data_IF_779124770723
#
_entry.id   IF_779124770723
#
_cell.length_a   1.000
_cell.length_b   1.000
_cell.length_c   1.000
_cell.angle_alpha   90.00
_cell.angle_beta   90.00
_cell.angle_gamma   90.00
#
_symmetry.space_group_name_H-M   'P 1'
#
loop_
_entity.id
_entity.type
_entity.pdbx_description
1 polymer ?
#
# COMPACT_ATOMS: atom_id res chain seq x y z
N UNK A 1 -7.63 -50.62 4.43
CA UNK A 1 -7.65 -50.07 3.36
C UNK A 1 -8.38 -51.38 2.51
N UNK A 2 -9.01 -50.38 1.56
CA UNK A 2 -9.66 -51.56 0.35
C UNK A 2 -8.78 -51.17 -0.68
N UNK A 3 -8.18 -52.55 -0.89
CA UNK A 3 -6.78 -52.46 -2.42
C UNK A 3 -8.02 -52.20 -3.36
N UNK A 4 -8.32 -51.27 -3.88
CA UNK A 4 -8.53 -51.23 -5.65
C UNK A 4 -7.95 -52.19 -6.26
N UNK A 5 -7.99 -53.07 -6.54
CA UNK A 5 -7.51 -53.90 -7.85
C UNK A 5 -7.83 -53.29 -8.70
N UNK A 6 -6.12 -52.67 -9.21
CA UNK A 6 -6.34 -52.21 -10.61
C UNK A 6 -6.89 -53.84 -11.72
N UNK A 7 -7.97 -54.06 -11.75
CA UNK A 7 -9.00 -55.06 -12.37
C UNK A 7 -8.50 -55.08 -13.69
N UNK A 8 -7.40 -54.07 -14.38
CA UNK A 8 -6.77 -54.67 -16.06
C UNK A 8 -5.42 -54.76 -15.99
N UNK A 9 -4.66 -54.57 -15.06
CA UNK A 9 -3.03 -54.58 -15.35
C UNK A 9 -2.67 -55.86 -15.20
N UNK A 10 -3.53 -56.89 -14.43
CA UNK A 10 -3.18 -58.60 -14.15
C UNK A 10 -3.87 -59.12 -15.66
N UNK A 11 -4.45 -58.55 -16.40
CA UNK A 11 -5.45 -59.21 -17.32
C UNK A 11 -4.90 -59.31 -18.48
N UNK A 12 -4.39 -60.41 -19.55
CA UNK A 12 -3.75 -60.15 -20.97
C UNK A 12 -4.67 -59.32 -21.71
N UNK A 13 -4.23 -58.81 -22.92
CA UNK A 13 -5.37 -58.32 -24.08
C UNK A 13 -6.30 -59.16 -24.23
N UNK A 14 -7.18 -58.85 -24.46
CA UNK A 14 -8.24 -59.05 -25.23
C UNK A 14 -7.64 -59.62 -26.37
N UNK A 15 -8.29 -60.71 -26.91
CA UNK A 15 -7.93 -61.43 -28.57
C UNK A 15 -8.38 -60.20 -29.38
N UNK A 16 -7.72 -59.88 -30.47
CA UNK A 16 -8.44 -59.13 -31.42
C UNK A 16 -8.98 -57.08 -30.97
N UNK A 17 -8.01 -57.10 -30.10
CA UNK A 17 -7.62 -55.49 -29.57
C UNK A 17 -6.85 -54.69 -30.19
N UNK A 18 -7.12 -54.04 -30.83
CA UNK A 18 -5.94 -53.03 -31.47
C UNK A 18 -6.17 -52.07 -30.65
N UNK A 19 -4.89 -51.97 -30.04
CA UNK A 19 -4.76 -50.43 -29.66
C UNK A 19 -4.64 -48.91 -30.44
N UNK A 20 -5.15 -48.14 -29.92
CA UNK A 20 -5.35 -46.63 -30.35
C UNK A 20 -6.95 -46.98 -30.91
N UNK A 21 -7.33 -47.80 -31.99
CA UNK A 21 -8.44 -47.82 -32.89
C UNK A 21 -9.48 -48.23 -31.79
N UNK A 22 -9.45 -49.78 -31.19
CA UNK A 22 -10.33 -50.26 -29.91
C UNK A 22 -10.36 -49.16 -28.97
N UNK A 23 -9.97 -48.02 -28.62
CA UNK A 23 -10.51 -46.84 -27.97
C UNK A 23 -10.90 -45.81 -28.20
N UNK A 24 -11.02 -45.53 -29.79
CA UNK A 24 -11.64 -44.74 -30.25
C UNK A 24 -10.64 -43.57 -30.53
N UNK A 25 -9.43 -43.86 -30.67
CA UNK A 25 -8.34 -42.46 -30.67
C UNK A 25 -8.01 -42.36 -31.93
N UNK A 26 -8.81 -41.40 -32.47
CA UNK A 26 -8.41 -41.05 -34.17
C UNK A 26 -6.89 -39.85 -33.95
N UNK A 27 -5.89 -39.97 -34.91
CA UNK A 27 -5.12 -39.24 -35.01
C UNK A 27 -4.67 -37.97 -35.68
N UNK A 28 -4.74 -37.26 -34.74
CA UNK A 28 -4.91 -35.69 -35.44
C UNK A 28 -4.16 -35.23 -36.70
N UNK A 29 -4.97 -35.40 -37.74
CA UNK A 29 -4.28 -35.04 -39.33
C UNK A 29 -4.32 -33.62 -39.07
N UNK A 30 -3.18 -32.73 -39.35
CA UNK A 30 -2.82 -31.60 -39.73
C UNK A 30 -2.96 -31.51 -41.33
N UNK A 31 -3.42 -30.24 -41.53
CA UNK A 31 -3.50 -30.10 -43.08
C UNK A 31 -1.90 -30.81 -43.95
N UNK A 32 -1.09 -30.82 -43.51
CA UNK A 32 0.18 -31.25 -44.68
C UNK A 32 -0.08 -32.81 -44.88
N UNK A 33 -0.78 -33.59 -44.34
CA UNK A 33 -0.67 -35.54 -44.45
C UNK A 33 -1.61 -35.53 -45.09
N UNK A 34 -2.79 -34.25 -45.90
CA UNK A 34 -3.77 -34.88 -47.13
C UNK A 34 -3.17 -34.73 -48.53
N UNK A 35 -2.73 -35.52 -48.92
CA UNK A 35 -1.79 -35.59 -50.36
C UNK A 35 -3.22 -35.92 -51.29
N UNK A 36 -3.07 -35.50 -52.91
CA UNK A 36 -3.94 -35.53 -53.60
C UNK A 36 -4.93 -36.54 -53.85
N UNK A 37 -6.07 -36.86 -53.84
CA UNK A 37 -7.10 -37.61 -53.88
C UNK A 37 -7.23 -38.92 -54.60
N UNK A 38 -7.08 -40.03 -54.75
CA UNK A 38 -8.06 -41.21 -55.64
C UNK A 38 -8.90 -41.83 -54.45
N UNK A 39 -9.74 -42.16 -55.21
CA UNK A 39 -10.98 -42.60 -54.58
C UNK A 39 -10.82 -44.35 -54.52
N UNK A 40 -12.09 -44.78 -53.57
CA UNK A 40 -12.60 -46.06 -53.77
C UNK A 40 -11.60 -47.22 -52.71
N UNK A 41 -12.15 -48.10 -52.03
CA UNK A 41 -12.26 -48.82 -50.55
C UNK A 41 -11.64 -50.06 -50.79
N UNK A 42 -10.19 -50.74 -50.79
CA UNK A 42 -9.74 -52.12 -50.71
C UNK A 42 -8.44 -52.42 -49.92
N UNK A 43 -7.78 -51.57 -50.36
CA UNK A 43 -6.11 -51.54 -49.62
C UNK A 43 -5.44 -50.57 -48.62
N UNK A 44 -6.51 -50.43 -48.11
CA UNK A 44 -5.94 -49.06 -47.26
C UNK A 44 -5.16 -49.58 -45.85
N UNK A 45 -5.36 -50.92 -45.59
CA UNK A 45 -4.65 -51.50 -44.60
C UNK A 45 -3.23 -52.09 -44.40
N UNK A 46 -2.87 -52.81 -45.09
CA UNK A 46 -1.92 -52.82 -45.46
C UNK A 46 -0.92 -51.92 -45.31
N UNK A 47 -0.94 -50.98 -46.32
CA UNK A 47 -0.14 -49.35 -46.14
C UNK A 47 0.20 -48.54 -44.56
N UNK A 48 -1.29 -48.46 -43.82
CA UNK A 48 -0.86 -48.31 -42.68
C UNK A 48 -0.07 -49.04 -41.26
N UNK A 49 -0.24 -50.67 -41.81
CA UNK A 49 0.24 -51.50 -40.97
C UNK A 49 1.95 -51.24 -41.07
N UNK A 50 2.44 -51.30 -42.32
CA UNK A 50 3.88 -50.97 -42.31
C UNK A 50 4.31 -49.71 -41.34
N UNK A 51 3.09 -48.77 -41.72
CA UNK A 51 4.05 -47.59 -41.17
C UNK A 51 3.83 -47.20 -39.93
N UNK A 52 2.93 -47.88 -39.20
CA UNK A 52 2.40 -47.62 -37.30
C UNK A 52 3.48 -48.23 -36.99
N UNK A 53 4.29 -49.25 -37.38
CA UNK A 53 5.24 -50.15 -36.53
C UNK A 53 6.33 -49.15 -35.88
N UNK A 54 6.88 -48.06 -37.04
CA UNK A 54 7.79 -47.32 -37.05
C UNK A 54 7.86 -45.36 -36.26
N UNK A 55 6.89 -45.77 -35.32
CA UNK A 55 6.83 -44.72 -34.09
C UNK A 55 6.57 -44.90 -32.59
N UNK A 56 7.18 -45.03 -32.06
CA UNK A 56 7.68 -44.63 -30.25
C UNK A 56 9.06 -45.10 -30.16
N UNK A 57 9.95 -44.83 -30.28
CA UNK A 57 11.51 -44.64 -29.61
C UNK A 57 11.26 -42.83 -30.15
N UNK A 58 11.10 -42.12 -28.48
CA UNK A 58 11.57 -40.87 -28.60
C UNK A 58 12.65 -40.78 -27.71
N UNK A 59 13.68 -41.45 -28.18
CA UNK A 59 15.21 -41.58 -28.00
C UNK A 59 15.75 -40.88 -29.64
N UNK A 60 16.33 -39.61 -29.27
CA UNK A 60 16.79 -38.64 -30.49
C UNK A 60 18.27 -39.55 -31.11
N UNK A 61 18.14 -40.82 -31.60
CA UNK A 61 18.70 -41.36 -32.16
C UNK A 61 18.30 -41.58 -33.50
N UNK A 62 17.23 -40.74 -34.00
CA UNK A 62 17.13 -41.40 -35.73
C UNK A 62 17.09 -39.84 -36.23
N UNK A 63 17.86 -38.87 -35.67
CA UNK A 63 18.62 -37.22 -36.27
C UNK A 63 20.11 -37.42 -35.53
N UNK A 64 20.92 -38.81 -35.80
CA UNK A 64 21.97 -38.46 -35.70
C UNK A 64 22.66 -37.95 -37.22
N UNK A 65 23.73 -37.44 -37.22
CA UNK A 65 24.37 -36.86 -38.55
C UNK A 65 23.99 -38.42 -39.63
N UNK A 66 24.02 -38.05 -41.06
CA UNK A 66 23.83 -38.70 -42.02
C UNK A 66 24.69 -39.45 -42.41
N UNK A 67 25.74 -39.68 -42.19
CA UNK A 67 27.05 -40.48 -42.30
C UNK A 67 27.01 -41.90 -41.27
N UNK A 68 26.07 -41.70 -39.92
CA UNK A 68 25.83 -42.36 -38.95
C UNK A 68 24.65 -43.44 -38.94
N UNK A 69 23.90 -43.20 -39.82
CA UNK A 69 22.42 -43.96 -40.84
C UNK A 69 23.07 -45.66 -40.45
N UNK A 70 22.39 -46.34 -39.48
CA UNK A 70 22.92 -47.97 -39.55
C UNK A 70 21.77 -48.43 -39.66
N UNK A 71 21.57 -49.25 -41.12
CA UNK A 71 20.12 -50.45 -40.90
C UNK A 71 19.98 -49.91 -42.21
N UNK A 72 19.60 -48.89 -42.87
CA UNK A 72 19.10 -48.98 -44.42
C UNK A 72 18.55 -49.62 -45.03
N UNK A 73 19.61 -50.79 -45.44
CA UNK A 73 19.89 -51.72 -46.62
C UNK A 73 18.92 -52.97 -45.73
N UNK A 74 18.90 -53.37 -44.15
CA UNK A 74 18.59 -54.54 -43.32
C UNK A 74 17.35 -55.18 -43.77
N UNK A 75 16.57 -54.60 -44.60
CA UNK A 75 15.41 -54.99 -44.66
C UNK A 75 15.10 -55.39 -46.57
N UNK A 76 15.87 -55.53 -47.04
CA UNK A 76 15.95 -56.05 -48.27
C UNK A 76 16.10 -57.21 -48.23
N UNK A 77 16.00 -57.79 -49.50
CA UNK A 77 15.79 -59.74 -49.32
C UNK A 77 17.30 -59.59 -49.00
N UNK A 78 18.14 -61.02 -48.40
CA UNK A 78 19.37 -60.99 -47.98
C UNK A 78 19.55 -62.63 -48.82
N UNK A 79 20.22 -62.46 -49.89
CA UNK A 79 20.62 -64.10 -50.46
C UNK A 79 22.09 -64.72 -50.23
N UNK A 80 22.20 -65.50 -50.55
CA UNK A 80 23.55 -66.52 -49.83
C UNK A 80 24.04 -65.98 -50.93
N UNK A 81 24.51 -65.25 -52.21
CA UNK A 81 25.75 -64.22 -52.61
C UNK A 81 25.65 -62.90 -51.96
N UNK A 82 24.74 -62.24 -51.28
CA UNK A 82 24.90 -61.34 -50.51
C UNK A 82 25.98 -61.39 -48.98
N UNK A 83 25.58 -62.60 -48.56
CA UNK A 83 26.67 -62.95 -47.28
C UNK A 83 28.25 -63.74 -47.54
N UNK A 84 28.36 -64.60 -49.13
CA UNK A 84 29.34 -64.31 -49.72
C UNK A 84 30.15 -62.95 -49.75
N UNK A 85 29.28 -62.10 -50.13
CA UNK A 85 29.69 -60.69 -50.86
C UNK A 85 30.25 -59.69 -49.29
N UNK A 86 29.34 -59.96 -48.08
CA UNK A 86 29.63 -59.21 -47.18
C UNK A 86 30.71 -59.77 -46.49
N UNK A 87 30.95 -61.11 -46.44
CA UNK A 87 32.31 -62.18 -45.93
C UNK A 87 33.80 -61.66 -46.65
N UNK A 88 33.11 -61.57 -47.86
CA UNK A 88 34.68 -60.86 -48.62
C UNK A 88 35.16 -59.58 -48.56
N UNK A 89 34.02 -58.45 -48.19
CA UNK A 89 34.36 -57.04 -47.41
C UNK A 89 34.87 -57.10 -46.45
N UNK A 90 34.21 -57.77 -45.48
CA UNK A 90 34.44 -57.89 -43.94
C UNK A 90 35.89 -58.46 -43.85
N UNK A 91 36.23 -59.31 -44.29
CA UNK A 91 37.77 -60.05 -44.27
C UNK A 91 38.83 -58.87 -45.03
N UNK A 92 38.31 -58.25 -46.17
CA UNK A 92 39.47 -57.12 -46.54
C UNK A 92 39.53 -55.85 -45.73
N UNK A 93 38.27 -55.49 -45.14
CA UNK A 93 38.14 -54.38 -43.70
C UNK A 93 38.95 -54.74 -42.70
N UNK A 94 38.85 -55.76 -41.93
CA UNK A 94 39.45 -56.50 -40.93
C UNK A 94 41.12 -56.78 -41.70
N UNK A 95 41.59 -57.02 -42.85
CA UNK A 95 43.16 -56.89 -43.28
C UNK A 95 43.21 -55.75 -43.80
N UNK A 96 42.44 -54.63 -43.72
CA UNK A 96 42.99 -53.15 -43.81
C UNK A 96 42.97 -52.57 -42.61
N UNK A 97 42.19 -53.11 -41.55
CA UNK A 97 42.40 -52.37 -40.49
C UNK A 97 43.84 -53.36 -39.46
N UNK A 98 44.29 -54.91 -39.92
CA UNK A 98 45.59 -55.37 -38.83
C UNK A 98 46.74 -54.80 -38.97
N UNK A 99 47.08 -53.82 -40.40
CA UNK A 99 48.09 -53.14 -40.43
C UNK A 99 48.33 -51.41 -39.55
N UNK A 100 47.21 -51.45 -38.31
CA UNK A 100 47.28 -50.47 -37.01
C UNK A 100 46.76 -51.23 -36.30
N UNK A 101 45.64 -52.47 -36.00
CA UNK A 101 44.88 -52.90 -35.41
C UNK A 101 45.48 -53.03 -33.84
N UNK A 102 46.60 -53.53 -33.64
CA UNK A 102 46.95 -54.25 -32.61
C UNK A 102 47.36 -52.31 -31.53
N UNK A 103 47.88 -51.41 -32.83
CA UNK A 103 48.23 -50.06 -31.68
C UNK A 103 47.27 -49.03 -31.56
N UNK A 104 46.27 -49.47 -32.39
CA UNK A 104 44.52 -48.63 -32.52
C UNK A 104 44.01 -49.52 -31.09
N UNK A 105 44.03 -50.19 -31.12
CA UNK A 105 43.18 -50.91 -29.42
C UNK A 105 43.64 -50.97 -28.43
N UNK A 106 45.22 -51.18 -28.46
CA UNK A 106 46.33 -50.75 -27.05
C UNK A 106 46.06 -49.53 -26.87
N UNK A 107 45.54 -48.32 -27.65
CA UNK A 107 45.42 -46.60 -27.67
C UNK A 107 43.97 -46.68 -26.98
N UNK A 108 43.02 -47.07 -27.82
CA UNK A 108 41.56 -47.02 -27.04
C UNK A 108 41.41 -47.60 -26.06
N UNK A 109 42.05 -48.79 -25.48
CA UNK A 109 41.92 -49.33 -24.49
C UNK A 109 42.49 -48.59 -23.24
N UNK A 110 43.69 -48.17 -23.48
CA UNK A 110 44.19 -47.40 -22.67
C UNK A 110 43.67 -45.97 -22.14
N UNK A 111 42.76 -45.57 -23.46
CA UNK A 111 42.30 -44.25 -23.02
C UNK A 111 40.97 -44.18 -22.76
N UNK A 112 39.78 -45.54 -22.99
CA UNK A 112 38.91 -45.51 -22.63
C UNK A 112 39.51 -46.51 -20.47
N UNK A 113 40.32 -46.65 -20.63
CA UNK A 113 40.95 -46.87 -19.27
C UNK A 113 41.01 -45.93 -17.95
N UNK A 114 41.65 -44.93 -18.78
CA UNK A 114 41.94 -43.74 -17.74
C UNK A 114 40.55 -42.78 -18.44
N UNK A 115 39.65 -42.85 -19.10
CA UNK A 115 38.33 -41.72 -19.34
C UNK A 115 37.79 -42.97 -17.77
N UNK A 116 37.34 -44.07 -17.89
CA UNK A 116 36.88 -44.56 -16.70
C UNK A 116 37.10 -44.49 -15.47
N UNK A 117 38.68 -44.24 -15.23
CA UNK A 117 39.36 -43.83 -14.02
C UNK A 117 39.22 -42.31 -13.55
N UNK A 118 39.26 -41.39 -14.67
CA UNK A 118 38.78 -40.22 -14.34
C UNK A 118 37.28 -39.78 -13.95
N UNK A 119 36.04 -40.60 -15.25
CA UNK A 119 35.06 -40.49 -14.99
C UNK A 119 33.98 -41.75 -14.77
N UNK A 120 33.98 -42.26 -13.84
CA UNK A 120 33.60 -43.64 -13.68
C UNK A 120 32.31 -43.74 -13.99
N UNK A 121 31.09 -44.99 -14.75
CA UNK A 121 29.42 -44.37 -14.91
C UNK A 121 29.30 -44.51 -13.29
N UNK A 122 27.71 -43.83 -13.08
CA UNK A 122 27.09 -43.73 -12.08
C UNK A 122 27.00 -45.43 -11.20
N UNK A 123 26.61 -46.03 -12.17
CA UNK A 123 26.89 -47.79 -11.61
C UNK A 123 27.75 -48.36 -11.32
N UNK A 124 29.36 -47.70 -11.73
CA UNK A 124 30.42 -47.83 -11.14
C UNK A 124 30.84 -47.18 -9.84
N UNK A 125 30.73 -46.31 -9.53
CA UNK A 125 30.90 -45.59 -8.30
C UNK A 125 30.10 -46.18 -7.24
N UNK A 126 28.68 -47.01 -7.72
CA UNK A 126 28.07 -47.69 -6.66
C UNK A 126 28.31 -49.03 -6.69
N UNK A 127 29.05 -49.33 -7.52
CA UNK A 127 29.26 -51.07 -7.89
C UNK A 127 29.99 -51.92 -6.70
N UNK A 128 30.81 -51.23 -5.52
CA UNK A 128 31.04 -51.64 -4.18
C UNK A 128 29.95 -51.33 -3.10
N UNK A 129 29.49 -50.64 -3.13
CA UNK A 129 28.00 -50.67 -2.16
C UNK A 129 27.03 -51.26 -3.02
N UNK A 130 26.75 -51.54 -3.99
CA UNK A 130 25.52 -52.51 -4.67
C UNK A 130 26.41 -54.12 -4.11
N UNK A 131 27.78 -54.24 -4.19
CA UNK A 131 27.95 -55.41 -3.99
C UNK A 131 27.89 -55.57 -1.92
N UNK A 132 28.16 -54.97 -1.35
CA UNK A 132 28.05 -54.57 0.24
C UNK A 132 26.66 -55.13 0.22
N UNK A 133 25.28 -54.56 -0.40
CA UNK A 133 23.95 -55.09 -0.10
C UNK A 133 23.52 -55.56 -0.37
N UNK A 134 24.57 -56.95 -0.82
CA UNK A 134 24.36 -58.53 -1.09
C UNK A 134 24.52 -59.38 0.56
N UNK A 135 25.01 -58.52 1.23
CA UNK A 135 24.87 -58.81 2.85
C UNK A 135 23.60 -59.01 3.67
N UNK A 136 22.84 -57.58 3.49
CA UNK A 136 21.62 -57.57 4.06
C UNK A 136 20.68 -58.79 3.64
N UNK A 137 20.27 -59.24 4.97
CA UNK A 137 19.33 -60.04 4.66
C UNK A 137 18.24 -60.06 4.12
N UNK A 138 17.17 -60.46 3.81
CA UNK A 138 15.85 -60.76 3.85
C UNK A 138 14.80 -60.18 4.40
N UNK A 139 15.50 -60.61 5.69
CA UNK A 139 14.50 -59.80 7.12
C UNK A 139 14.66 -58.32 7.23
N UNK A 140 15.74 -57.91 6.87
CA UNK A 140 16.05 -56.58 6.99
C UNK A 140 15.62 -56.01 5.56
N UNK A 141 15.62 -56.39 4.48
CA UNK A 141 14.78 -56.11 3.49
C UNK A 141 13.01 -55.68 3.68
N UNK A 142 12.69 -57.01 4.06
CA UNK A 142 11.04 -56.32 4.34
C UNK A 142 10.54 -55.74 5.63
N UNK A 143 11.97 -54.98 6.51
CA UNK A 143 11.81 -54.18 7.73
C UNK A 143 12.29 -52.82 7.12
N UNK A 144 12.46 -52.51 6.33
CA UNK A 144 12.73 -51.15 5.66
C UNK A 144 11.81 -50.15 6.13
N UNK A 145 11.82 -49.27 7.10
CA UNK A 145 10.89 -48.63 7.28
C UNK A 145 10.33 -47.76 5.76
N UNK A 146 9.23 -47.34 5.81
CA UNK A 146 8.64 -46.96 4.53
C UNK A 146 9.02 -45.11 5.09
N UNK A 147 9.37 -44.09 4.09
CA UNK A 147 9.19 -43.21 3.73
C UNK A 147 8.05 -42.21 4.87
N UNK A 148 8.45 -42.12 6.62
CA UNK A 148 7.33 -41.64 7.28
C UNK A 148 7.53 -39.79 6.85
N UNK A 149 6.50 -39.57 7.27
CA UNK A 149 6.45 -37.84 6.98
C UNK A 149 7.57 -37.12 7.97
N UNK A 150 9.22 -37.09 7.97
CA UNK A 150 10.00 -36.93 8.99
C UNK A 150 10.00 -35.22 9.08
N UNK A 151 9.67 -34.43 8.29
CA UNK A 151 9.12 -32.80 8.24
C UNK A 151 8.44 -32.58 8.45
N UNK A 152 6.78 -33.89 8.45
CA UNK A 152 5.38 -33.02 9.12
C UNK A 152 5.25 -32.09 7.19
N UNK A 153 5.23 -32.48 6.76
CA UNK A 153 4.82 -31.47 5.48
C UNK A 153 3.13 -32.08 4.80
N UNK A 154 3.04 -33.28 4.92
CA UNK A 154 1.43 -34.13 4.70
C UNK A 154 0.82 -33.22 5.81
N UNK A 155 1.12 -33.15 6.76
CA UNK A 155 -0.04 -32.51 7.89
C UNK A 155 -0.03 -31.30 8.11
N UNK A 156 0.65 -30.39 7.37
CA UNK A 156 0.45 -28.61 7.08
C UNK A 156 -0.41 -28.52 6.16
N UNK A 157 0.06 -29.18 5.07
CA UNK A 157 -1.49 -29.28 3.68
C UNK A 157 -2.28 -29.74 3.97
N UNK A 158 -2.87 -30.47 4.56
CA UNK A 158 -4.22 -30.87 5.43
C UNK A 158 -4.81 -30.59 5.92
N UNK A 159 -4.40 -29.76 6.76
CA UNK A 159 -5.35 -28.73 8.40
C UNK A 159 -5.50 -27.67 7.36
N UNK A 160 -5.35 -26.78 6.42
CA UNK A 160 -5.16 -25.64 5.71
C UNK A 160 -6.73 -25.85 4.80
N UNK A 161 -7.94 -26.05 5.42
CA UNK A 161 -8.92 -25.87 4.64
C UNK A 161 -9.46 -24.62 4.80
N UNK A 162 -9.58 -24.18 3.68
CA UNK A 162 -9.85 -22.94 3.49
C UNK A 162 -11.58 -22.56 3.77
N UNK A 163 -11.53 -22.74 5.21
CA UNK A 163 -13.01 -21.79 5.68
C UNK A 163 -12.54 -20.75 6.56
N UNK A 164 -13.28 -19.76 6.48
CA UNK A 164 -13.22 -18.56 6.85
C UNK A 164 -14.45 -18.18 7.99
N UNK A 165 -14.06 -17.67 9.21
CA UNK A 165 -15.09 -17.41 9.85
C UNK A 165 -14.48 -16.08 10.59
N UNK A 166 -15.89 -15.46 10.46
CA UNK A 166 -15.81 -13.85 11.19
C UNK A 166 -14.94 -14.17 12.56
N UNK A 167 -13.59 -13.33 12.62
CA UNK A 167 -13.61 -13.14 13.84
C UNK A 167 -13.60 -12.66 14.96
N UNK A 168 -14.85 -14.01 16.20
CA UNK A 168 -14.89 -13.04 17.43
C UNK A 168 -14.27 -12.24 18.13
N UNK A 169 -15.39 -11.40 18.77
CA UNK A 169 -15.06 -10.21 19.31
C UNK A 169 -13.75 -10.27 20.80
N UNK A 170 -14.31 -11.37 21.56
CA UNK A 170 -12.76 -12.01 21.99
C UNK A 170 -11.58 -12.68 22.15
N UNK A 171 -10.95 -12.36 20.77
CA UNK A 171 -10.13 -12.21 20.50
C UNK A 171 -9.33 -10.85 20.58
N UNK A 172 -10.02 -9.94 19.81
CA UNK A 172 -9.93 -8.40 20.16
C UNK A 172 -9.73 -8.14 21.01
N UNK A 173 -10.45 -8.79 22.24
CA UNK A 173 -10.51 -8.37 23.83
C UNK A 173 -9.59 -9.01 24.19
N UNK A 174 -9.11 -9.98 23.84
CA UNK A 174 -7.63 -10.69 24.17
C UNK A 174 -6.32 -9.79 23.80
N UNK A 175 -6.58 -9.88 22.20
CA UNK A 175 -4.71 -8.72 21.71
C UNK A 175 -5.00 -7.66 22.27
N UNK A 176 -6.14 -6.89 22.97
CA UNK A 176 -6.12 -5.55 23.99
C UNK A 176 -5.61 -6.00 25.47
N UNK A 177 -5.63 -7.12 25.80
CA UNK A 177 -5.03 -7.49 27.04
C UNK A 177 -3.26 -8.01 26.67
N UNK A 178 -2.80 -8.92 25.80
CA UNK A 178 -2.11 -9.16 25.39
C UNK A 178 -0.76 -8.15 24.82
N UNK A 179 -1.01 -6.99 24.89
CA UNK A 179 -0.30 -5.74 24.72
C UNK A 179 -0.42 -4.88 25.94
N UNK A 180 -1.15 -5.16 27.13
CA UNK A 180 -0.91 -4.63 28.11
C UNK A 180 0.22 -5.44 28.77
N UNK A 181 1.31 -4.86 28.92
CA UNK A 181 2.53 -5.05 29.84
C UNK A 181 2.26 -5.78 31.24
N UNK A 182 2.09 -6.96 31.57
CA UNK A 182 2.63 -7.69 32.21
C UNK A 182 3.97 -6.89 33.39
N UNK A 183 3.82 -6.58 34.35
CA UNK A 183 4.51 -5.94 34.80
C UNK A 183 5.41 -7.12 36.15
N UNK A 184 4.77 -8.25 36.70
CA UNK A 184 5.06 -9.14 37.17
C UNK A 184 6.09 -10.28 37.02
N UNK A 185 7.46 -10.47 37.12
CA UNK A 185 8.00 -11.90 36.94
C UNK A 185 7.44 -12.82 37.67
N UNK A 186 7.53 -14.09 37.29
CA UNK A 186 7.49 -15.12 37.63
C UNK A 186 8.54 -15.18 38.84
N UNK A 187 7.55 -15.98 40.01
CA UNK A 187 8.13 -15.87 41.40
C UNK A 187 9.01 -16.87 40.80
N UNK A 188 9.15 -18.05 40.15
CA UNK A 188 10.32 -19.18 40.05
C UNK A 188 11.70 -18.33 39.57
N UNK A 189 11.94 -17.23 38.85
CA UNK A 189 12.61 -17.08 38.24
C UNK A 189 13.37 -15.90 39.25
N UNK A 190 12.59 -14.85 40.07
CA UNK A 190 12.97 -14.37 40.82
C UNK A 190 14.22 -14.86 41.97
N UNK A 191 13.41 -16.60 42.72
CA UNK A 191 14.29 -17.50 43.17
C UNK A 191 15.71 -17.97 43.03
N UNK A 192 15.86 -18.26 41.20
CA UNK A 192 16.62 -18.56 41.48
C UNK A 192 17.92 -17.28 40.60
N UNK A 193 18.81 -16.35 41.20
CA UNK A 193 18.84 -15.45 40.14
C UNK A 193 20.25 -16.06 39.42
N UNK A 194 20.10 -15.40 38.17
CA UNK A 194 21.28 -15.20 37.70
C UNK A 194 21.85 -16.76 36.89
N UNK A 195 22.56 -16.08 35.49
CA UNK A 195 22.67 -17.55 35.12
C UNK A 195 24.44 -17.52 35.20
N UNK A 196 24.96 -18.54 36.25
CA UNK A 196 25.96 -19.27 36.48
C UNK A 196 25.89 -20.49 35.89
N UNK A 197 26.98 -21.55 35.01
CA UNK A 197 26.78 -22.33 34.66
C UNK A 197 28.45 -22.59 35.07
N UNK A 198 28.60 -23.78 35.53
CA UNK A 198 30.22 -24.13 36.01
C UNK A 198 30.23 -24.89 34.45
N UNK A 199 31.68 -24.82 34.49
CA UNK A 199 32.02 -25.77 32.98
C UNK A 199 32.47 -27.05 33.71
N UNK A 200 31.88 -28.41 33.48
CA UNK A 200 32.70 -29.20 33.90
C UNK A 200 33.82 -29.42 32.82
N UNK A 201 34.63 -30.11 33.35
CA UNK A 201 35.92 -30.48 32.46
C UNK A 201 35.06 -31.73 31.92
N UNK A 202 34.71 -31.49 30.65
CA UNK A 202 35.71 -32.51 29.75
C UNK A 202 35.39 -32.65 27.52
N UNK A 203 36.24 -32.72 27.32
CA UNK A 203 36.53 -33.71 25.80
C UNK A 203 36.19 -32.30 24.62
N UNK A 204 36.71 -30.95 24.75
CA UNK A 204 36.13 -30.20 23.63
C UNK A 204 36.24 -30.87 22.39
N UNK A 205 35.85 -30.55 21.98
CA UNK A 205 34.65 -29.84 20.27
C UNK A 205 35.00 -28.73 20.47
N UNK A 206 35.62 -27.42 20.05
CA UNK A 206 35.59 -26.61 19.75
C UNK A 206 34.19 -25.70 19.00
N UNK A 207 33.37 -24.81 19.93
CA UNK A 207 32.47 -24.78 19.50
C UNK A 207 32.29 -23.10 19.24
N UNK A 208 32.69 -23.37 17.28
CA UNK A 208 33.22 -22.18 16.54
C UNK A 208 32.16 -21.23 16.58
N UNK A 209 31.07 -21.48 16.80
CA UNK A 209 29.94 -20.55 17.15
C UNK A 209 29.77 -19.74 18.44
N UNK A 210 29.97 -20.72 19.79
CA UNK A 210 30.49 -19.31 20.51
C UNK A 210 31.58 -18.53 20.58
N UNK A 211 32.52 -18.70 19.63
CA UNK A 211 33.78 -18.57 19.61
C UNK A 211 33.72 -16.97 18.70
N UNK A 212 32.85 -17.30 17.92
CA UNK A 212 32.26 -16.67 16.60
C UNK A 212 31.77 -15.46 17.26
N UNK A 213 30.54 -15.47 18.46
CA UNK A 213 29.71 -14.70 19.01
C UNK A 213 30.86 -13.81 20.06
N UNK A 214 31.73 -14.60 20.46
CA UNK A 214 32.28 -13.55 20.98
C UNK A 214 33.46 -12.50 20.70
N UNK A 215 33.90 -12.85 19.66
CA UNK A 215 34.84 -12.00 18.25
C UNK A 215 33.72 -11.42 18.07
N UNK A 216 32.51 -11.60 17.82
CA UNK A 216 31.70 -10.46 17.20
C UNK A 216 31.46 -9.50 18.30
N UNK A 217 31.10 -9.70 19.42
CA UNK A 217 30.96 -8.93 20.56
C UNK A 217 32.02 -7.88 21.15
N UNK A 218 33.23 -8.48 20.48
CA UNK A 218 34.58 -7.82 20.69
C UNK A 218 34.73 -6.59 19.68
N UNK A 219 34.01 -7.90 18.36
CA UNK A 219 34.22 -6.16 17.83
C UNK A 219 33.11 -5.18 17.79
N UNK A 220 31.97 -5.77 18.28
CA UNK A 220 30.64 -4.39 18.59
C UNK A 220 31.17 -3.72 19.43
N UNK A 221 32.19 -4.04 20.81
CA UNK A 221 32.62 -3.71 21.39
C UNK A 221 33.82 -1.65 20.61
N UNK A 222 34.37 -2.54 20.03
CA UNK A 222 35.59 -1.60 19.29
C UNK A 222 34.68 -1.17 18.73
N UNK A 223 34.03 -1.05 17.54
CA UNK A 223 32.70 -0.39 16.71
C UNK A 223 32.50 0.50 17.75
N UNK A 224 31.37 0.58 18.62
CA UNK A 224 31.63 1.22 19.85
C UNK A 224 31.96 2.33 20.45
N UNK A 225 33.01 1.72 20.77
CA UNK A 225 34.41 2.77 20.84
C UNK A 225 34.85 3.88 19.97
N UNK A 226 34.64 3.00 18.78
CA UNK A 226 35.13 4.01 17.82
C UNK A 226 33.70 5.14 17.38
N UNK A 227 32.73 4.42 17.53
CA UNK A 227 31.39 5.66 17.21
C UNK A 227 30.90 6.24 18.08
N UNK A 228 31.48 6.14 19.71
CA UNK A 228 31.08 7.21 20.79
C UNK A 228 32.01 8.69 19.98
N UNK A 229 33.64 8.35 19.14
CA UNK A 229 34.11 9.28 19.00
C UNK A 229 33.80 10.08 17.35
N UNK A 230 32.49 9.63 17.01
CA UNK A 230 32.14 10.53 15.88
C UNK A 230 30.75 10.83 16.47
N UNK A 231 31.31 12.29 16.52
CA UNK A 231 29.76 13.37 17.08
C UNK A 231 29.03 13.31 15.67
N UNK A 232 27.67 13.86 15.47
CA UNK A 232 26.48 14.23 14.77
C UNK A 232 25.78 13.02 14.17
N UNK A 233 26.06 11.60 15.01
CA UNK A 233 25.25 10.91 14.62
C UNK A 233 23.89 11.21 15.26
N UNK A 234 22.58 10.90 14.68
CA UNK A 234 21.24 10.80 14.87
C UNK A 234 20.80 9.69 15.08
N UNK A 235 20.19 9.37 16.04
CA UNK A 235 19.42 8.65 16.78
C UNK A 235 18.29 8.95 16.75
N UNK A 236 16.81 8.73 16.68
CA UNK A 236 15.83 8.75 17.49
C UNK A 236 14.99 7.64 18.47
N UNK A 237 14.84 7.74 19.21
CA UNK A 237 14.35 7.53 20.48
C UNK A 237 13.15 6.64 19.86
N UNK A 238 13.07 5.21 19.73
CA UNK A 238 12.24 4.47 19.34
C UNK A 238 10.58 4.38 19.49
N UNK A 239 10.85 4.69 21.07
CA UNK A 239 9.47 5.03 21.88
C UNK A 239 9.37 6.45 21.90
N UNK A 240 9.83 6.96 21.80
CA UNK A 240 9.47 8.56 21.66
C UNK A 240 9.39 8.95 20.11
N UNK A 241 9.52 7.83 19.07
CA UNK A 241 8.93 8.12 17.84
C UNK A 241 7.55 7.54 17.70
N UNK A 242 7.40 6.48 18.46
CA UNK A 242 5.91 5.49 18.23
C UNK A 242 4.83 6.36 18.94
N UNK A 243 5.32 6.59 20.51
CA UNK A 243 4.13 7.90 21.20
C UNK A 243 3.94 9.35 20.40
N UNK A 244 4.72 9.60 19.49
CA UNK A 244 4.42 10.54 18.45
C UNK A 244 3.51 10.73 17.31
N UNK A 245 4.12 9.33 16.72
CA UNK A 245 3.44 8.73 15.51
C UNK A 245 1.68 8.29 16.00
N UNK A 246 1.64 8.14 17.55
CA UNK A 246 0.25 7.44 17.53
C UNK A 246 -0.19 9.04 17.94
N UNK A 247 0.27 10.02 18.06
CA UNK A 247 -0.66 11.22 18.36
C UNK A 247 -1.11 12.07 17.43
N UNK A 248 -0.65 11.75 16.23
CA UNK A 248 -1.41 11.99 15.32
C UNK A 248 -2.74 11.13 14.97
N UNK A 249 -3.05 11.72 14.85
CA UNK A 249 -4.95 11.21 14.50
C UNK A 249 -4.53 10.54 13.02
N UNK A 250 -5.01 9.62 13.16
CA UNK A 250 -4.89 9.20 11.86
C UNK A 250 -6.61 8.17 11.53
N UNK A 251 -6.88 8.95 10.22
CA UNK A 251 -8.71 8.58 10.13
C UNK A 251 -8.67 7.06 9.94
N UNK A 252 -9.65 6.34 10.22
CA UNK A 252 -10.20 5.12 10.00
C UNK A 252 -10.02 4.94 8.78
N UNK A 253 -9.73 3.42 7.67
CA UNK A 253 -10.16 3.20 6.80
C UNK A 253 -11.29 3.47 6.12
N UNK A 254 -12.56 3.53 7.54
CA UNK A 254 -13.99 3.69 6.44
C UNK A 254 -13.90 5.25 6.55
N UNK A 255 -13.83 6.15 7.42
CA UNK A 255 -14.14 7.45 6.89
C UNK A 255 -13.14 7.93 5.96
N UNK A 256 -11.75 7.67 5.33
CA UNK A 256 -11.07 7.60 4.19
C UNK A 256 -11.94 7.13 3.06
N UNK A 257 -13.12 6.11 2.96
CA UNK A 257 -13.58 5.50 2.24
C UNK A 257 -14.70 6.82 1.70
N UNK A 258 -15.50 7.26 2.77
CA UNK A 258 -16.43 8.37 2.48
C UNK A 258 -16.07 9.41 2.74
N UNK A 259 -14.75 9.87 2.69
CA UNK A 259 -14.19 11.05 2.04
C UNK A 259 -14.27 11.00 0.66
N UNK A 260 -13.45 9.75 0.25
CA UNK A 260 -13.47 9.84 -1.83
C UNK A 260 -15.14 10.05 -2.09
N UNK A 261 -16.17 9.29 -1.43
CA UNK A 261 -17.19 9.20 -1.91
C UNK A 261 -17.91 10.83 -1.52
N UNK A 262 -17.75 11.24 -0.73
CA UNK A 262 -17.68 12.69 -0.66
C UNK A 262 -17.14 13.97 -1.58
N UNK A 263 -15.77 13.41 -1.75
CA UNK A 263 -15.03 13.89 -2.85
C UNK A 263 -15.94 13.99 -3.74
N UNK A 264 -16.15 13.02 -4.77
CA UNK A 264 -16.62 12.48 -6.33
C UNK A 264 -17.99 13.24 -5.93
N UNK A 265 -18.79 13.56 -4.87
CA UNK A 265 -20.19 13.88 -4.33
C UNK A 265 -20.03 15.49 -4.66
N UNK A 266 -19.38 16.28 -4.19
CA UNK A 266 -18.80 17.70 -3.79
C UNK A 266 -18.11 17.85 -5.20
N UNK A 267 -17.58 17.52 -6.19
CA UNK A 267 -16.66 17.73 -7.09
C UNK A 267 -18.07 17.79 -8.25
N UNK A 268 -18.78 16.73 -8.40
CA UNK A 268 -20.24 16.23 -9.08
C UNK A 268 -21.00 17.85 -8.82
N UNK A 269 -21.08 18.22 -7.59
CA UNK A 269 -21.62 19.55 -7.22
C UNK A 269 -21.33 20.88 -8.05
N UNK A 270 -20.07 21.08 -7.65
CA UNK A 270 -19.26 22.09 -8.68
C UNK A 270 -19.36 21.88 -9.76
N UNK A 271 -18.63 21.16 -10.40
CA UNK A 271 -18.92 20.96 -11.60
C UNK A 271 -20.19 21.17 -12.53
N UNK A 272 -21.61 20.98 -12.06
CA UNK A 272 -22.86 20.92 -12.60
C UNK A 272 -22.95 22.14 -11.94
N UNK A 273 -22.86 23.18 -10.59
CA UNK A 273 -23.55 23.95 -10.49
C UNK A 273 -21.79 25.08 -10.27
N UNK A 274 -21.10 25.76 -10.78
CA UNK A 274 -19.95 26.37 -10.93
C UNK A 274 -20.68 27.99 -9.71
N UNK A 275 -21.93 28.43 -9.62
CA UNK A 275 -22.45 29.77 -8.75
C UNK A 275 -22.87 28.64 -7.47
N UNK A 276 -22.80 27.73 -6.80
CA UNK A 276 -23.22 27.56 -6.17
C UNK A 276 -21.80 27.50 -4.63
N UNK A 277 -22.02 28.65 -4.50
CA UNK A 277 -21.21 29.11 -3.39
C UNK A 277 -20.82 27.84 -1.96
N UNK A 278 -22.14 27.01 -1.32
CA UNK A 278 -22.09 26.03 -0.43
C UNK A 278 -21.44 25.28 -0.77
N UNK A 279 -21.51 24.71 -2.36
CA UNK A 279 -20.82 23.54 -2.86
C UNK A 279 -18.64 23.48 -2.47
N UNK A 280 -18.94 25.28 -3.10
CA UNK A 280 -17.19 25.33 -3.10
C UNK A 280 -16.96 25.06 -1.14
N UNK A 281 -17.71 25.75 -0.59
CA UNK A 281 -16.98 25.58 0.44
C UNK A 281 -17.39 24.25 1.30
N UNK A 282 -18.21 23.50 1.20
CA UNK A 282 -18.58 21.93 1.50
C UNK A 282 -16.87 21.39 1.14
N UNK A 283 -16.55 21.44 -0.30
CA UNK A 283 -15.72 20.77 -0.64
C UNK A 283 -14.23 21.26 0.26
N UNK A 284 -14.11 22.39 0.05
CA UNK A 284 -13.28 22.99 0.79
C UNK A 284 -12.79 22.50 2.44
N UNK A 285 -13.82 22.46 3.09
CA UNK A 285 -14.19 22.00 4.59
C UNK A 285 -13.83 20.32 4.42
N UNK A 286 -14.26 19.56 3.39
CA UNK A 286 -13.88 18.16 3.44
C UNK A 286 -12.32 18.36 3.56
N UNK A 287 -11.61 18.92 2.77
CA UNK A 287 -9.90 18.82 2.37
C UNK A 287 -9.40 19.11 3.82
N UNK A 288 -10.27 20.13 4.00
CA UNK A 288 -9.54 20.36 5.65
C UNK A 288 -9.63 19.57 6.03
N UNK A 289 -10.66 18.95 6.85
CA UNK A 289 -11.16 17.94 7.76
C UNK A 289 -10.12 16.59 6.84
N UNK A 290 -10.15 16.33 5.85
CA UNK A 290 -9.31 15.31 5.16
C UNK A 290 -7.07 15.66 5.40
N UNK A 291 -7.22 16.75 6.19
CA UNK A 291 -5.64 17.31 6.24
C UNK A 291 -4.77 17.90 5.01
N UNK A 292 -5.68 18.04 4.22
CA UNK A 292 -5.13 18.28 2.93
C UNK A 292 -4.96 20.02 2.33
N UNK A 293 -4.42 20.85 3.41
CA UNK A 293 -4.92 22.14 3.27
C UNK A 293 -4.83 23.06 2.09
N UNK A 294 -3.50 22.48 1.74
CA UNK A 294 -2.74 23.04 0.64
C UNK A 294 -4.30 22.88 -1.00
N UNK A 295 -5.12 22.00 -0.58
CA UNK A 295 -5.86 21.47 -2.06
C UNK A 295 -7.06 22.36 -1.26
N UNK A 296 -7.17 22.14 -0.02
CA UNK A 296 -8.61 23.22 0.00
C UNK A 296 -8.10 24.36 -0.34
N UNK A 297 -7.14 25.13 0.13
CA UNK A 297 -6.86 26.38 -0.70
C UNK A 297 -6.95 26.96 -2.03
N UNK A 298 -6.87 26.13 -2.71
CA UNK A 298 -6.62 25.63 -4.47
C UNK A 298 -8.10 26.05 -4.53
N UNK A 299 -9.29 24.82 -4.20
CA UNK A 299 -10.49 25.03 -4.04
C UNK A 299 -11.31 25.91 -4.08
N UNK A 300 -10.92 26.44 -3.11
CA UNK A 300 -11.68 27.72 -2.18
C UNK A 300 -11.03 29.08 -2.75
N UNK A 301 -9.94 28.86 -3.63
CA UNK A 301 -9.54 30.16 -4.56
C UNK A 301 -10.20 30.24 -6.06
N UNK A 302 -10.25 28.65 -6.56
CA UNK A 302 -11.32 28.27 -7.63
C UNK A 302 -13.10 29.00 -7.49
N UNK A 303 -13.06 28.48 -6.25
CA UNK A 303 -14.44 28.96 -5.46
C UNK A 303 -14.78 30.31 -5.50
N UNK A 304 -13.56 31.07 -5.28
CA UNK A 304 -13.86 33.22 -4.91
C UNK A 304 -13.63 33.19 -6.54
N UNK A 305 -13.32 32.80 -7.43
CA UNK A 305 -13.60 33.30 -9.13
C UNK A 305 -14.70 33.03 -9.67
N UNK A 306 -15.14 31.83 -9.21
CA UNK A 306 -16.72 31.53 -9.51
C UNK A 306 -18.01 32.42 -9.04
N UNK A 307 -17.67 32.34 -7.67
CA UNK A 307 -18.61 32.80 -6.70
C UNK A 307 -18.07 34.28 -5.91
N UNK A 308 -17.80 35.50 -7.13
CA UNK A 308 -17.63 37.02 -6.12
C UNK A 308 -18.39 37.70 -5.67
N UNK A 309 -19.88 36.70 -5.71
CA UNK A 309 -20.75 37.76 -4.64
C UNK A 309 -21.40 37.32 -3.99
N UNK A 310 -21.02 35.75 -3.09
CA UNK A 310 -21.32 35.16 -1.94
C UNK A 310 -20.18 35.41 -1.05
N UNK A 311 -20.61 36.56 0.02
CA UNK A 311 -19.64 36.60 1.06
C UNK A 311 -18.82 35.74 2.07
N UNK A 312 -19.44 34.32 2.08
CA UNK A 312 -19.19 33.26 2.85
C UNK A 312 -18.27 32.47 2.06
N UNK A 313 -17.67 32.16 0.98
CA UNK A 313 -16.48 31.68 0.34
C UNK A 313 -15.12 32.59 0.62
N UNK A 314 -15.60 34.21 0.57
CA UNK A 314 -14.64 34.73 1.32
C UNK A 314 -13.67 34.73 2.34
N UNK A 315 -15.23 34.96 3.55
CA UNK A 315 -14.51 34.07 4.79
C UNK A 315 -14.14 32.87 4.67
N UNK A 316 -14.28 31.95 4.37
CA UNK A 316 -13.76 30.25 4.34
C UNK A 316 -12.28 30.64 3.47
N UNK A 317 -12.14 31.14 2.70
CA UNK A 317 -11.07 31.42 2.37
C UNK A 317 -9.87 32.09 3.24
N UNK A 318 -10.62 33.33 3.74
CA UNK A 318 -9.73 33.83 4.59
C UNK A 318 -9.18 33.07 5.92
N UNK A 319 -10.22 32.09 6.16
CA UNK A 319 -9.64 31.86 7.52
C UNK A 319 -8.59 30.43 7.50
N UNK A 320 -8.84 29.75 5.96
CA UNK A 320 -8.32 28.39 5.90
C UNK A 320 -6.27 29.23 5.24
N UNK A 321 -6.02 30.20 5.04
CA UNK A 321 -5.51 30.73 4.75
C UNK A 321 -4.21 31.28 6.02
N UNK A 322 -3.19 31.63 5.46
CA UNK A 322 -2.07 32.61 6.57
C UNK A 322 -2.88 33.96 6.91
N UNK A 323 -2.38 34.53 7.92
CA UNK A 323 -2.97 35.86 8.22
C UNK A 323 -2.84 36.63 6.89
N UNK A 324 -1.20 36.65 6.47
CA UNK A 324 -0.95 37.53 5.03
C UNK A 324 -1.66 37.36 4.05
N UNK A 325 -1.50 36.14 3.92
CA UNK A 325 -2.77 35.71 2.60
C UNK A 325 -3.91 36.44 2.95
N UNK A 326 -4.59 36.30 3.90
CA UNK A 326 -5.98 36.06 4.47
C UNK A 326 -6.22 38.00 4.15
N UNK A 327 -5.17 38.63 4.13
CA UNK A 327 -5.15 39.85 3.91
C UNK A 327 -5.28 40.30 2.55
N UNK A 328 -4.62 39.96 1.76
CA UNK A 328 -4.96 40.02 0.09
C UNK A 328 -5.92 39.29 -0.13
N UNK A 329 -6.82 38.17 0.57
CA UNK A 329 -7.81 37.55 -0.14
C UNK A 329 -8.87 38.38 0.32
N UNK A 330 -8.76 39.03 1.45
CA UNK A 330 -9.85 40.45 1.99
C UNK A 330 -10.34 41.77 0.85
N UNK A 331 -8.77 42.05 1.19
CA UNK A 331 -8.58 43.29 0.10
C UNK A 331 -9.06 42.47 -1.24
N UNK A 332 -9.44 41.46 -1.37
CA UNK A 332 -9.26 41.35 -3.16
C UNK A 332 -11.24 41.09 -3.12
N UNK A 333 -11.72 40.58 -1.58
CA UNK A 333 -13.03 40.31 -1.85
C UNK A 333 -14.01 42.05 -1.44
N UNK A 334 -13.39 42.82 -0.55
CA UNK A 334 -13.72 44.00 -0.76
C UNK A 334 -14.18 44.56 -2.02
N UNK A 335 -13.29 44.45 -3.18
CA UNK A 335 -13.47 44.97 -4.78
C UNK A 335 -14.80 44.49 -5.36
N UNK A 336 -15.12 43.33 -5.09
CA UNK A 336 -16.58 42.31 -5.21
C UNK A 336 -17.53 42.80 -4.60
N UNK A 337 -17.24 42.58 -3.13
CA UNK A 337 -18.28 42.86 -1.99
C UNK A 337 -18.11 44.03 -1.43
N UNK A 338 -18.34 45.20 -1.68
CA UNK A 338 -17.76 46.89 -0.66
C UNK A 338 -19.21 46.80 0.33
N UNK A 339 -20.22 46.08 0.10
CA UNK A 339 -21.30 46.42 1.17
C UNK A 339 -21.43 45.41 2.26
N UNK A 340 -20.52 44.30 1.71
CA UNK A 340 -20.51 43.55 3.05
C UNK A 340 -19.73 43.56 4.63
N UNK A 341 -20.88 44.27 5.47
CA UNK A 341 -20.17 44.21 6.79
C UNK A 341 -19.34 43.10 7.65
N UNK A 342 -19.81 41.57 7.04
CA UNK A 342 -19.08 40.45 8.02
C UNK A 342 -17.30 40.58 7.35
N UNK A 343 -17.41 41.15 6.30
CA UNK A 343 -15.64 40.95 5.50
C UNK A 343 -14.91 41.85 6.15
N UNK A 344 -15.27 43.07 6.07
CA UNK A 344 -14.80 43.94 6.82
C UNK A 344 -14.39 43.98 8.15
N UNK A 345 -15.09 43.27 9.33
CA UNK A 345 -14.84 42.52 10.93
C UNK A 345 -14.08 41.41 10.61
N UNK A 346 -14.06 40.73 9.61
CA UNK A 346 -12.91 39.66 9.42
C UNK A 346 -11.81 40.14 9.37
N UNK A 347 -11.54 41.39 8.54
CA UNK A 347 -10.48 42.05 7.96
C UNK A 347 -10.10 42.43 9.12
N UNK A 348 -10.24 43.38 10.42
CA UNK A 348 -10.03 44.15 11.42
C UNK A 348 -10.00 43.30 12.37
N UNK A 349 -10.14 41.87 12.33
CA UNK A 349 -9.53 40.59 13.46
C UNK A 349 -8.38 40.50 13.19
N UNK A 350 -8.10 40.07 11.48
CA UNK A 350 -6.93 39.81 10.84
C UNK A 350 -5.95 40.59 11.25
N UNK A 351 -5.94 41.65 11.27
CA UNK A 351 -5.03 43.45 11.33
C UNK A 351 -4.91 42.84 12.87
N UNK A 352 -3.21 43.75 13.07
CA UNK A 352 -2.39 43.40 14.27
C UNK A 352 -2.49 44.66 15.00
N UNK A 353 -1.88 45.66 14.04
CA UNK A 353 -2.04 47.04 14.29
C UNK A 353 -3.31 47.64 14.82
N UNK A 354 -3.80 48.65 16.00
CA UNK A 354 -4.74 49.12 16.15
C UNK A 354 -4.79 51.09 14.86
N UNK A 355 -3.73 51.02 14.52
CA UNK A 355 -3.65 51.51 13.58
C UNK A 355 -4.42 51.61 12.04
N UNK A 356 -3.91 50.41 11.84
CA UNK A 356 -4.53 49.50 10.91
C UNK A 356 -5.75 49.26 10.48
N UNK A 357 -6.40 48.62 11.86
CA UNK A 357 -7.45 48.52 12.12
C UNK A 357 -8.75 49.68 11.90
N UNK A 358 -7.92 50.51 12.80
CA UNK A 358 -8.93 52.14 12.57
C UNK A 358 -8.88 52.40 11.12
N UNK A 359 -7.85 52.57 10.32
CA UNK A 359 -7.96 52.58 8.74
C UNK A 359 -8.86 51.45 7.77
N UNK A 360 -9.20 50.67 8.28
CA UNK A 360 -9.96 49.45 7.54
C UNK A 360 -11.66 49.98 8.24
N UNK A 361 -11.37 50.60 9.94
CA UNK A 361 -12.60 50.73 9.61
C UNK A 361 -13.55 52.13 9.44
N UNK A 362 -12.46 53.27 9.05
CA UNK A 362 -13.07 54.09 8.35
C UNK A 362 -13.48 53.74 6.86
N UNK A 363 -12.57 53.14 5.97
CA UNK A 363 -12.98 52.71 4.53
C UNK A 363 -14.23 52.08 4.55
N UNK A 364 -14.07 51.05 5.79
CA UNK A 364 -15.53 50.49 5.86
C UNK A 364 -17.10 51.10 5.66
N UNK A 365 -17.01 52.07 6.72
CA UNK A 365 -17.53 52.97 7.12
C UNK A 365 -17.55 54.06 5.66
N UNK A 366 -17.08 54.14 5.21
CA UNK A 366 -17.24 55.00 3.28
C UNK A 366 -18.36 54.14 2.62
N UNK A 367 -18.00 53.08 2.70
CA UNK A 367 -18.75 51.95 1.70
C UNK A 367 -19.93 51.82 2.34
N UNK A 368 -20.05 51.57 3.84
CA UNK A 368 -21.33 50.67 4.45
C UNK A 368 -21.68 52.08 5.80
N UNK A 369 -22.14 53.28 5.48
CA UNK A 369 -22.35 53.58 6.29
C UNK A 369 -24.06 53.22 7.59
N UNK A 370 -24.52 52.67 6.98
CA UNK A 370 -25.79 51.89 7.80
C UNK A 370 -25.46 50.84 8.68
N UNK A 371 -24.58 50.21 8.91
CA UNK A 371 -24.13 49.22 9.72
C UNK A 371 -23.88 49.69 11.36
N UNK A 372 -24.73 49.59 11.98
CA UNK A 372 -24.31 49.81 13.44
C UNK A 372 -23.29 48.87 14.12
N UNK A 373 -23.07 47.66 13.68
CA UNK A 373 -22.31 46.59 14.14
C UNK A 373 -20.63 47.77 13.77
N UNK A 374 -20.51 47.94 12.55
CA UNK A 374 -19.14 48.78 12.07
C UNK A 374 -19.19 50.29 12.94
N UNK A 375 -20.42 50.52 13.24
CA UNK A 375 -19.54 51.73 14.39
C UNK A 375 -19.76 51.71 15.41
N UNK A 376 -20.56 50.57 16.46
CA UNK A 376 -20.17 50.01 17.32
C UNK A 376 -18.52 49.73 17.51
N UNK A 377 -17.83 49.04 16.78
CA UNK A 377 -16.77 48.12 16.09
C UNK A 377 -15.38 49.35 15.98
N UNK A 378 -15.95 50.47 15.08
CA UNK A 378 -15.32 51.57 15.56
C UNK A 378 -14.93 52.73 16.66
N UNK A 379 -16.20 52.51 17.54
CA UNK A 379 -16.36 53.33 18.76
C UNK A 379 -15.24 52.35 19.17
N UNK A 380 -15.34 50.84 19.59
CA UNK A 380 -14.56 50.52 20.84
C UNK A 380 -13.35 51.05 20.49
N UNK A 381 -12.42 50.68 19.23
CA UNK A 381 -11.24 50.62 19.14
C UNK A 381 -10.50 52.61 19.45
N UNK A 382 -11.50 53.17 19.49
CA UNK A 382 -11.21 54.98 19.30
C UNK A 382 -10.92 55.11 21.47
N UNK A 383 -9.42 55.09 21.68
CA UNK A 383 -8.88 55.29 23.17
C UNK A 383 -9.56 57.05 23.25
N UNK A 384 -9.75 58.31 22.40
CA UNK A 384 -10.16 59.53 22.73
C UNK A 384 -11.37 59.57 23.14
N UNK A 385 -12.47 60.09 24.19
CA UNK A 385 -13.52 60.30 24.76
C UNK A 385 -14.10 61.26 23.35
N UNK A 386 -12.92 62.34 23.55
CA UNK A 386 -13.73 63.42 21.98
C UNK A 386 -13.54 62.71 20.71
N UNK A 387 -12.81 62.08 20.37
CA UNK A 387 -12.49 61.04 18.96
C UNK A 387 -14.06 60.13 18.72
N UNK A 388 -14.26 59.60 19.94
CA UNK A 388 -15.60 58.54 20.01
C UNK A 388 -16.91 59.31 19.85
N UNK A 389 -16.91 60.46 20.74
CA UNK A 389 -18.04 61.18 20.42
C UNK A 389 -18.27 61.87 19.14
N UNK A 390 -17.01 62.10 18.34
CA UNK A 390 -17.30 62.82 17.23
C UNK A 390 -18.10 61.69 15.99
N UNK A 391 -17.63 60.32 16.39
CA UNK A 391 -17.97 59.36 15.46
C UNK A 391 -19.32 58.94 15.61
N UNK A 392 -19.56 58.45 17.30
CA UNK A 392 -21.20 58.55 17.39
C UNK A 392 -22.12 59.23 16.90
N UNK A 393 -21.63 60.80 17.29
CA UNK A 393 -22.76 61.97 16.39
C UNK A 393 -22.79 61.23 15.03
N UNK A 394 -22.08 61.47 14.27
CA UNK A 394 -22.05 60.84 12.82
C UNK A 394 -22.53 59.59 12.55
N UNK A 395 -22.53 58.74 13.77
CA UNK A 395 -23.54 57.60 13.63
C UNK A 395 -24.47 57.32 13.85
N UNK A 396 -25.11 58.70 14.53
CA UNK A 396 -26.28 58.56 15.39
C UNK A 396 -27.22 59.54 13.88
N UNK A 397 -26.57 60.29 13.50
CA UNK A 397 -27.06 60.67 12.42
C UNK A 397 -27.42 59.85 10.76
N UNK A 398 -26.97 59.30 10.98
CA UNK A 398 -26.59 57.73 10.01
C UNK A 398 -27.21 56.75 9.89
N UNK A 399 -27.38 56.38 11.32
CA UNK A 399 -28.33 55.48 11.91
C UNK A 399 -29.22 55.80 12.70
N UNK A 400 -30.39 56.36 12.33
CA UNK A 400 -31.21 57.00 13.69
C UNK A 400 -31.97 56.14 14.45
N UNK A 401 -31.77 54.68 13.68
CA UNK A 401 -32.76 53.83 14.14
C UNK A 401 -32.54 52.79 15.61
N UNK A 402 -31.32 53.11 16.17
CA UNK A 402 -29.94 52.80 16.64
C UNK A 402 -29.97 52.74 18.15
N UNK A 403 -30.87 52.30 19.19
CA UNK A 403 -30.73 52.58 20.24
C UNK A 403 -29.42 52.80 21.55
N UNK A 404 -28.60 51.92 21.19
CA UNK A 404 -27.37 51.61 21.88
C UNK A 404 -26.43 53.08 21.46
N UNK A 405 -26.55 53.05 19.98
CA UNK A 405 -25.50 54.07 19.78
C UNK A 405 -26.07 55.70 20.29
N UNK A 406 -26.96 55.79 20.66
CA UNK A 406 -28.23 57.16 20.82
C UNK A 406 -27.37 57.16 22.79
N UNK A 407 -27.42 55.79 23.14
CA UNK A 407 -27.11 55.88 24.63
C UNK A 407 -25.74 55.75 25.03
N UNK A 408 -25.10 55.59 24.21
CA UNK A 408 -22.61 55.38 24.34
C UNK A 408 -22.99 56.87 23.90
N UNK A 409 -23.14 57.45 23.39
CA UNK A 409 -23.86 59.04 22.85
C UNK A 409 -23.77 59.67 24.29
N UNK A 410 -25.11 59.58 24.81
CA UNK A 410 -25.39 60.47 26.01
C UNK A 410 -24.65 60.30 27.04
N UNK A 411 -23.98 59.10 27.03
CA UNK A 411 -23.04 58.81 28.49
C UNK A 411 -21.68 59.49 28.23
N UNK A 412 -21.38 59.81 27.09
CA UNK A 412 -19.93 60.56 26.70
C UNK A 412 -20.24 62.06 26.29
N UNK A 413 -21.18 62.82 26.25
CA UNK A 413 -21.47 64.03 26.10
C UNK A 413 -21.45 64.72 27.72
N UNK A 414 -21.76 66.21 27.41
CA UNK A 414 -21.72 66.86 28.52
C UNK A 414 -23.63 67.02 28.88
N UNK A 415 -24.12 67.02 30.24
CA UNK A 415 -25.25 66.99 30.53
C UNK A 415 -26.18 67.54 29.70
N UNK A 416 -26.16 69.45 29.31
CA UNK A 416 -26.83 69.91 28.57
C UNK A 416 -26.95 69.62 26.31
N UNK A 417 -25.65 68.83 26.29
CA UNK A 417 -25.74 68.16 25.22
C UNK A 417 -26.36 67.12 25.25
N UNK A 418 -26.35 66.25 26.09
CA UNK A 418 -27.10 64.65 26.26
C UNK A 418 -28.30 64.66 26.66
N UNK A 419 -28.96 65.92 27.06
CA UNK A 419 -30.28 66.17 26.93
C UNK A 419 -31.10 66.63 25.41
N UNK A 420 -30.49 66.96 24.75
CA UNK A 420 -30.70 67.42 23.30
C UNK A 420 -30.33 66.31 22.75
N UNK A 421 -29.46 65.50 22.74
CA UNK A 421 -29.33 63.93 22.34
C UNK A 421 -30.50 63.17 22.27
N UNK A 422 -30.85 63.12 23.53
CA UNK A 422 -31.86 62.29 24.10
C UNK A 422 -33.36 62.44 23.79
N UNK A 423 -33.51 63.97 23.59
CA UNK A 423 -34.42 64.92 22.89
C UNK A 423 -34.46 64.36 21.38
N UNK A 424 -33.73 64.29 20.81
CA UNK A 424 -33.97 63.45 19.47
C UNK A 424 -33.68 62.08 18.72
N UNK A 425 -33.12 61.25 19.57
CA UNK A 425 -33.44 60.08 19.99
C UNK A 425 -34.86 59.67 20.39
N UNK A 426 -35.85 60.64 21.04
CA UNK A 426 -36.99 60.30 21.26
C UNK A 426 -37.79 60.75 20.06
N UNK A 427 -37.68 61.43 19.57
CA UNK A 427 -37.76 62.00 18.15
C UNK A 427 -38.22 61.01 17.28
N UNK A 428 -36.77 60.56 17.09
CA UNK A 428 -36.66 59.11 15.57
C UNK A 428 -37.13 57.90 16.48
N UNK A 429 -37.47 57.32 17.55
CA UNK A 429 -37.52 56.39 18.30
C UNK A 429 -38.38 56.52 19.78
N UNK A 430 -39.61 56.73 19.10
CA UNK A 430 -40.89 56.82 20.40
C UNK A 430 -41.11 55.44 21.30
N UNK A 431 -40.92 54.61 20.62
CA UNK A 431 -41.26 53.27 21.26
C UNK A 431 -40.40 52.15 21.98
N UNK A 432 -39.04 53.07 22.18
CA UNK A 432 -37.75 52.47 23.01
C UNK A 432 -37.94 53.49 24.36
N UNK A 433 -38.71 52.39 25.38
CA UNK A 433 -38.08 52.35 27.11
C UNK A 433 -36.71 52.82 27.46
N UNK A 434 -35.80 52.19 27.00
CA UNK A 434 -34.35 52.32 27.05
C UNK A 434 -34.00 53.77 27.18
N UNK A 435 -34.64 54.72 26.49
CA UNK A 435 -34.20 55.71 25.96
C UNK A 435 -34.60 57.11 27.52
N UNK A 436 -35.95 56.55 27.71
CA UNK A 436 -36.40 56.89 29.14
C UNK A 436 -35.67 56.91 30.13
N UNK A 437 -35.24 55.35 30.52
CA UNK A 437 -34.66 55.01 31.01
C UNK A 437 -33.17 55.83 31.51
N UNK A 438 -32.60 55.95 30.43
CA UNK A 438 -31.57 56.41 30.38
C UNK A 438 -31.26 58.43 30.36
N UNK A 439 -32.48 58.84 29.91
CA UNK A 439 -32.82 59.91 30.86
C UNK A 439 -33.42 60.09 31.73
N UNK A 440 -33.87 59.47 32.22
CA UNK A 440 -34.13 59.93 34.08
C UNK A 440 -33.03 59.50 34.92
N UNK A 441 -32.12 58.72 34.82
CA UNK A 441 -30.74 58.32 34.84
C UNK A 441 -29.60 59.34 34.89
N UNK A 442 -29.46 60.06 33.52
CA UNK A 442 -29.06 61.19 33.10
C UNK A 442 -29.48 62.81 34.51
N UNK A 443 -30.29 62.69 34.91
CA UNK A 443 -31.46 63.43 35.55
C UNK A 443 -30.84 63.10 36.89
N UNK A 444 -31.03 62.02 37.54
CA UNK A 444 -30.66 61.57 38.66
C UNK A 444 -29.25 61.73 39.09
N UNK A 445 -28.08 61.44 38.11
CA UNK A 445 -26.28 61.62 38.18
C UNK A 445 -26.53 63.18 38.70
N UNK A 446 -27.22 64.08 38.29
CA UNK A 446 -27.15 65.44 38.39
C UNK A 446 -27.52 65.86 39.78
N UNK A 447 -28.50 65.49 40.66
CA UNK A 447 -29.32 65.40 41.73
C UNK A 447 -30.32 66.04 41.39
N UNK A 448 -30.97 66.28 40.02
CA UNK A 448 -32.41 66.79 39.91
C UNK A 448 -33.42 65.80 40.48
N UNK A 449 -34.03 66.06 41.43
CA UNK A 449 -35.23 65.03 41.87
C UNK A 449 -36.53 65.75 41.72
N UNK A 450 -36.51 66.09 40.38
CA UNK A 450 -37.54 66.57 40.21
C UNK A 450 -38.38 65.96 39.11
#
# INVERSE_FOLDING_TARGET
MFSVTKDFMNKEAPPNYVAGLGRGATGFTTRSDIGPAREGPADFSDALQKKAQQEDDDDDERFQDPDNETGLFASAPYEEDDEEADKIYEAIDQKMDERRKARREAREKEELEKYRAERPKIQQQFADLKRGLAIVSDDEWANLPDVGDLVGKNRKKTNLRERYYAVPDSLLEKAREENKYVTALDAQQQKFGGFQTPAPDSGMMTNFIEIGQARDKVLSLKLDQISDSVSGQTTVDPKGYLTDLNSVVIKSDAEIGDIKKARLLLNSVISTNPKHAPGWIAAARLEEVAGKLAQARTIIAKGCEECPKNEDVWLEAARLNNADNGRTILANAVRHLPQSVKIWLQSVKLETDIKAQKKVLRRALEYVPNSVKLWKAAVNMEENPSDARILLARATELVPLSVDLWLALARLESYENAKKVLNKARGQIPTSHEIWIAAARLEEQQGNEK
#
